data_IF_863470471319
#
_entry.id   IF_863470471319
#
_cell.length_a   1.000
_cell.length_b   1.000
_cell.length_c   1.000
_cell.angle_alpha   90.00
_cell.angle_beta   90.00
_cell.angle_gamma   90.00
#
_symmetry.space_group_name_H-M   'P 1'
#
loop_
_entity.id
_entity.type
_entity.pdbx_description
1 polymer ?
#
# COMPACT_ATOMS: atom_id res chain seq x y z
N UNK A 1 -32.94 -3.91 -22.94
CA UNK A 1 -31.70 -3.92 -21.77
C UNK A 1 -32.04 -5.39 -21.03
N UNK A 2 -30.74 -6.15 -21.13
CA UNK A 2 -31.33 -7.37 -20.13
C UNK A 2 -31.56 -6.93 -18.68
N UNK A 3 -32.29 -8.38 -18.12
CA UNK A 3 -32.96 -7.71 -16.76
C UNK A 3 -31.98 -7.64 -15.51
N UNK A 4 -31.94 -7.11 -14.84
CA UNK A 4 -30.83 -6.85 -13.75
C UNK A 4 -30.93 -8.23 -12.88
N UNK A 5 -29.65 -8.56 -12.83
CA UNK A 5 -29.28 -9.83 -12.06
C UNK A 5 -29.76 -9.56 -10.41
N UNK A 6 -30.09 -10.68 -9.86
CA UNK A 6 -30.73 -10.64 -8.81
C UNK A 6 -29.61 -10.23 -7.69
N UNK A 7 -28.01 -10.10 -7.76
CA UNK A 7 -27.46 -9.31 -6.73
C UNK A 7 -27.24 -7.91 -7.08
N UNK A 8 -27.62 -7.21 -8.37
CA UNK A 8 -27.52 -6.14 -8.89
C UNK A 8 -28.98 -5.33 -7.48
N UNK A 9 -30.00 -5.99 -7.69
CA UNK A 9 -31.33 -5.76 -6.83
C UNK A 9 -31.21 -5.65 -5.90
N UNK A 10 -29.80 -6.78 -5.00
CA UNK A 10 -29.94 -6.70 -3.56
C UNK A 10 -28.95 -5.38 -3.50
N UNK A 11 -27.75 -5.34 -4.24
CA UNK A 11 -27.26 -3.57 -4.41
C UNK A 11 -27.79 -2.36 -4.27
N UNK A 12 -28.55 -2.50 -4.84
CA UNK A 12 -29.57 -1.32 -5.17
C UNK A 12 -30.40 -0.81 -3.86
N UNK A 13 -31.08 -2.03 -3.35
CA UNK A 13 -31.53 -1.89 -1.94
C UNK A 13 -30.77 -1.55 -0.95
N UNK A 14 -29.56 -1.65 -0.96
CA UNK A 14 -29.04 -1.71 -0.28
C UNK A 14 -28.20 -0.16 0.12
N UNK A 15 -28.12 0.33 -1.30
CA UNK A 15 -27.53 1.84 -1.68
C UNK A 15 -28.77 2.56 -0.83
N UNK A 16 -30.16 2.53 -1.56
CA UNK A 16 -31.23 3.38 -1.63
C UNK A 16 -31.74 3.57 0.06
N UNK A 17 -31.27 2.40 0.86
CA UNK A 17 -31.42 2.36 2.48
C UNK A 17 -30.30 3.07 3.03
N UNK A 18 -29.26 3.32 2.32
CA UNK A 18 -28.22 4.15 3.07
C UNK A 18 -28.20 5.59 2.75
N UNK A 19 -28.35 5.41 1.39
CA UNK A 19 -29.33 7.14 0.77
C UNK A 19 -30.10 7.79 1.77
N UNK A 20 -31.09 7.02 1.93
CA UNK A 20 -32.40 7.88 3.00
C UNK A 20 -31.99 7.96 4.75
N UNK A 21 -31.09 7.23 5.20
CA UNK A 21 -30.06 7.41 6.22
C UNK A 21 -28.88 8.18 5.99
N UNK A 22 -29.01 9.15 5.32
CA UNK A 22 -28.06 9.81 4.88
C UNK A 22 -26.94 9.58 5.37
N UNK A 23 -26.47 8.30 5.12
CA UNK A 23 -24.72 7.89 5.76
C UNK A 23 -24.53 8.11 3.89
N UNK A 24 -24.71 8.33 2.98
CA UNK A 24 -24.07 8.85 1.69
C UNK A 24 -23.68 10.15 1.48
N UNK A 25 -24.01 11.05 2.71
CA UNK A 25 -24.13 12.30 2.98
C UNK A 25 -22.60 12.68 3.81
N UNK A 26 -21.88 14.09 3.58
CA UNK A 26 -20.99 14.65 4.60
C UNK A 26 -19.63 13.47 4.72
N UNK A 27 -19.09 12.47 3.33
CA UNK A 27 -18.29 11.14 3.55
C UNK A 27 -17.38 12.35 3.42
N UNK A 28 -16.11 12.18 3.96
CA UNK A 28 -14.89 12.52 3.57
C UNK A 28 -14.58 12.30 2.25
N UNK A 29 -13.99 13.64 1.59
CA UNK A 29 -13.64 13.66 0.44
C UNK A 29 -15.01 14.63 -0.86
N UNK A 30 -16.22 14.59 -0.04
CA UNK A 30 -17.10 14.58 -0.53
C UNK A 30 -17.10 16.25 -1.39
N UNK A 31 -17.17 16.04 -3.03
CA UNK A 31 -17.13 17.21 -3.70
C UNK A 31 -15.56 17.55 -3.72
N UNK A 32 -14.39 17.02 -3.11
CA UNK A 32 -13.30 16.98 -3.79
C UNK A 32 -13.25 16.60 -4.70
N UNK A 33 -11.55 16.59 -5.84
CA UNK A 33 -11.10 15.81 -6.61
C UNK A 33 -10.42 14.26 -6.05
N UNK A 34 -10.82 13.30 -6.91
CA UNK A 34 -10.66 12.22 -6.69
C UNK A 34 -8.79 12.21 -6.08
N UNK A 35 -8.49 11.38 -5.55
CA UNK A 35 -6.90 11.71 -5.27
C UNK A 35 -6.46 10.53 -6.20
N UNK A 36 -5.12 11.69 -6.98
CA UNK A 36 -4.17 10.71 -7.95
C UNK A 36 -3.72 9.12 -7.34
N UNK A 37 -4.19 8.35 -7.91
CA UNK A 37 -3.48 7.15 -7.40
C UNK A 37 -2.65 6.09 -8.78
N UNK A 38 -1.75 6.57 -8.95
CA UNK A 38 -0.73 6.09 -9.99
C UNK A 38 -0.59 4.96 -10.15
N UNK A 39 -0.80 3.72 -8.91
CA UNK A 39 -0.43 2.43 -8.39
C UNK A 39 -1.95 2.09 -8.58
N UNK A 40 -3.09 2.63 -8.66
CA UNK A 40 -4.20 1.59 -8.96
C UNK A 40 -4.69 1.58 -10.49
N UNK A 41 -3.70 2.37 -11.32
CA UNK A 41 -3.93 1.78 -12.73
C UNK A 41 -3.29 0.88 -13.41
N UNK A 42 -2.72 -0.20 -12.54
CA UNK A 42 -1.82 -1.23 -12.88
C UNK A 42 -2.53 -2.45 -12.00
N UNK A 43 -3.42 -2.48 -11.76
CA UNK A 43 -3.62 -3.67 -10.60
C UNK A 43 -5.43 -4.02 -10.88
N UNK A 44 -5.78 -5.02 -10.75
CA UNK A 44 -7.63 -5.05 -10.91
C UNK A 44 -8.03 -4.60 -9.95
N UNK A 45 -9.58 -4.08 -9.96
CA UNK A 45 -9.89 -3.23 -9.31
C UNK A 45 -10.04 -3.89 -7.67
N UNK A 46 -10.27 -5.31 -7.25
CA UNK A 46 -10.16 -6.36 -6.28
C UNK A 46 -8.74 -5.45 -5.64
N UNK A 47 -7.60 -5.61 -6.26
CA UNK A 47 -6.19 -4.90 -5.71
C UNK A 47 -6.03 -4.00 -5.30
N UNK A 48 -6.75 -3.05 -6.46
CA UNK A 48 -6.31 -1.36 -5.81
C UNK A 48 -7.16 -1.24 -4.34
N UNK A 49 -8.54 -1.70 -4.04
CA UNK A 49 -9.24 -1.73 -2.89
C UNK A 49 -8.51 -2.42 -1.78
N UNK A 50 -7.84 -3.83 -1.69
CA UNK A 50 -7.19 -4.60 -0.52
C UNK A 50 -5.62 -3.41 -0.65
N UNK A 51 -5.35 -2.70 -1.45
CA UNK A 51 -3.98 -1.51 -1.28
C UNK A 51 -4.77 -0.33 -0.77
N UNK A 52 -5.97 -0.14 -0.98
CA UNK A 52 -6.29 0.83 -0.17
C UNK A 52 -6.73 0.73 1.02
N UNK A 53 -7.34 -0.22 1.51
CA UNK A 53 -7.44 -0.86 3.30
C UNK A 53 -6.18 -0.85 3.90
N UNK A 54 -5.39 -1.33 2.88
CA UNK A 54 -3.77 -1.28 3.52
C UNK A 54 -3.17 0.18 3.95
N UNK A 55 -3.80 0.78 2.88
CA UNK A 55 -2.78 2.40 3.31
C UNK A 55 -3.59 3.08 4.57
N UNK A 56 -4.97 3.13 4.25
CA UNK A 56 -6.01 3.67 4.82
C UNK A 56 -5.61 3.04 6.70
N UNK A 57 -5.38 1.37 6.93
CA UNK A 57 -4.76 1.20 8.57
C UNK A 57 -3.07 1.32 8.39
N UNK A 58 -2.82 2.14 7.73
CA UNK A 58 -1.33 2.80 7.85
C UNK A 58 0.12 1.26 7.96
N UNK A 59 -0.26 0.40 6.94
CA UNK A 59 0.33 -0.56 6.56
C UNK A 59 1.06 -0.26 5.74
N UNK A 60 2.21 -0.40 6.02
CA UNK A 60 3.61 -0.10 4.92
C UNK A 60 4.08 -1.26 4.19
N UNK A 61 4.28 -1.09 2.82
CA UNK A 61 4.17 -1.90 1.94
C UNK A 61 6.21 -2.77 2.13
N UNK A 62 6.89 -4.08 2.47
CA UNK A 62 7.77 -4.67 2.71
C UNK A 62 9.12 -3.75 2.28
N UNK A 63 8.84 -3.41 0.97
CA UNK A 63 10.14 -2.83 0.28
C UNK A 63 10.22 -1.36 1.00
N UNK A 64 9.45 -0.53 1.55
CA UNK A 64 9.57 0.64 2.36
C UNK A 64 10.04 0.33 3.77
N UNK A 65 9.45 -0.63 4.48
CA UNK A 65 9.72 -0.71 5.84
C UNK A 65 11.77 -1.15 5.57
N UNK A 66 11.95 -1.96 4.63
CA UNK A 66 13.45 -2.49 4.49
C UNK A 66 14.46 -0.88 4.26
N UNK A 67 13.92 -0.48 3.19
CA UNK A 67 14.22 1.09 2.83
C UNK A 67 14.54 1.76 3.81
N UNK A 68 13.13 1.63 4.72
CA UNK A 68 14.07 2.61 6.55
C UNK A 68 15.00 2.30 6.96
N UNK A 69 14.94 0.95 7.05
CA UNK A 69 16.10 0.00 7.69
C UNK A 69 17.09 0.71 7.37
N UNK A 70 17.36 0.50 5.97
CA UNK A 70 18.44 0.19 5.60
C UNK A 70 19.51 2.22 5.55
N UNK A 71 18.65 3.02 5.41
CA UNK A 71 18.90 3.90 6.14
C UNK A 71 19.35 4.61 7.57
N UNK A 72 18.49 3.59 8.28
CA UNK A 72 18.84 3.79 9.69
C UNK A 72 20.20 2.98 9.84
N UNK A 73 20.58 2.05 8.83
CA UNK A 73 21.47 1.50 9.26
C UNK A 73 23.36 2.11 8.86
N UNK A 74 22.88 2.62 7.51
CA UNK A 74 23.85 3.90 7.00
C UNK A 74 24.27 4.70 7.60
N UNK A 75 23.13 5.48 8.88
CA UNK A 75 23.31 6.26 9.30
C UNK A 75 24.43 5.82 10.69
N UNK A 76 24.05 4.97 11.21
CA UNK A 76 24.72 4.18 12.12
C UNK A 76 26.12 4.08 11.90
N UNK A 77 26.15 3.83 10.53
CA UNK A 77 27.55 3.14 10.30
C UNK A 77 28.32 3.96 9.86
N UNK A 78 27.74 6.00 9.47
CA UNK A 78 28.08 7.04 9.61
C UNK A 78 28.90 7.20 10.74
N UNK A 79 28.31 7.12 11.90
CA UNK A 79 28.46 7.09 12.94
C UNK A 79 29.55 6.77 13.67
N UNK A 80 29.91 5.25 13.87
CA UNK A 80 30.12 4.11 14.44
C UNK A 80 31.80 4.25 14.32
N UNK A 81 32.77 4.33 15.10
CA UNK A 81 34.23 4.63 15.60
C UNK A 81 34.92 3.08 15.10
N UNK A 82 34.29 2.15 15.98
CA UNK A 82 35.08 0.79 16.45
C UNK A 82 34.59 -0.14 14.74
N UNK A 83 36.02 -0.74 14.60
CA UNK A 83 36.19 -1.04 13.21
C UNK A 83 35.48 -2.57 12.97
N UNK A 84 35.26 -3.09 14.03
CA UNK A 84 34.38 -4.72 14.09
C UNK A 84 33.04 -4.80 13.92
N UNK A 85 32.57 -3.31 15.20
CA UNK A 85 30.96 -2.95 14.80
C UNK A 85 30.93 -2.35 13.57
N UNK A 86 31.67 -1.73 12.52
CA UNK A 86 31.61 -1.24 11.72
C UNK A 86 31.14 -2.33 10.33
N UNK A 87 32.26 -3.60 10.39
CA UNK A 87 31.85 -4.14 10.04
C UNK A 87 30.56 -5.27 9.92
N UNK A 88 30.39 -5.36 11.20
CA UNK A 88 28.84 -6.27 11.78
C UNK A 88 27.68 -5.33 10.98
N UNK A 89 27.60 -3.95 10.90
CA UNK A 89 26.55 -3.02 10.74
C UNK A 89 26.86 -2.90 8.66
N UNK A 90 27.89 -3.20 8.55
CA UNK A 90 27.92 -3.50 6.97
C UNK A 90 27.30 -4.34 6.72
N UNK A 91 27.76 -5.67 7.52
CA UNK A 91 27.04 -6.83 6.79
C UNK A 91 25.74 -7.47 7.47
N UNK A 92 24.93 -6.46 7.97
CA UNK A 92 23.65 -5.91 8.18
C UNK A 92 23.13 -5.38 6.97
N UNK A 93 23.74 -4.15 6.53
CA UNK A 93 22.98 -3.54 5.86
C UNK A 93 23.16 -3.90 4.43
N UNK A 94 24.06 -4.82 4.30
CA UNK A 94 24.29 -5.80 2.68
C UNK A 94 22.79 -6.59 3.06
N UNK A 95 22.72 -7.66 4.28
CA UNK A 95 21.46 -8.19 3.93
C UNK A 95 20.10 -7.41 3.83
N UNK A 96 19.67 -6.46 4.60
CA UNK A 96 18.49 -5.48 4.39
C UNK A 96 18.62 -5.05 2.93
N UNK A 97 19.69 -4.62 2.44
CA UNK A 97 19.78 -4.06 0.93
C UNK A 97 19.02 -4.77 -0.02
N UNK A 98 19.60 -6.55 0.47
CA UNK A 98 19.09 -7.46 -0.29
C UNK A 98 17.92 -7.80 -0.49
N UNK A 99 17.11 -7.98 0.63
CA UNK A 99 15.92 -8.29 0.71
C UNK A 99 15.11 -6.92 0.30
N UNK A 100 15.30 -5.85 0.55
CA UNK A 100 14.66 -4.67 -0.32
C UNK A 100 14.50 -4.76 -1.95
N UNK A 101 16.18 -5.19 -2.59
CA UNK A 101 15.63 -5.37 -3.85
C UNK A 101 14.60 -6.61 -4.66
N UNK A 102 14.75 -7.65 -3.32
CA UNK A 102 13.55 -8.57 -3.11
C UNK A 102 12.17 -8.25 -3.61
N UNK A 103 12.17 -7.32 -2.27
CA UNK A 103 10.76 -7.15 -1.97
C UNK A 103 10.19 -6.25 -3.47
N UNK A 104 10.90 -4.83 -3.74
CA UNK A 104 10.78 -4.86 -4.87
C UNK A 104 10.48 -5.24 -6.14
N UNK A 105 11.25 -5.83 -6.32
CA UNK A 105 10.99 -6.64 -7.56
C UNK A 105 10.10 -7.52 -7.74
N UNK A 106 9.67 -8.13 -6.16
CA UNK A 106 7.90 -8.91 -6.07
C UNK A 106 6.99 -8.10 -6.50
N UNK A 107 6.93 -6.71 -5.47
CA UNK A 107 5.96 -6.01 -5.73
C UNK A 107 5.84 -5.02 -7.56
N UNK A 108 7.06 -5.22 -8.48
CA UNK A 108 7.08 -4.94 -9.41
C UNK A 108 6.52 -5.76 -10.19
N UNK A 109 6.41 -7.28 -9.72
CA UNK A 109 6.10 -8.26 -10.81
C UNK A 109 4.71 -8.58 -10.59
N UNK A 110 4.06 -8.35 -9.24
CA UNK A 110 2.76 -8.24 -8.56
C UNK A 110 2.15 -6.98 -9.64
N UNK A 111 2.38 -5.93 -9.45
CA UNK A 111 1.89 -4.81 -10.69
C UNK A 111 1.79 -5.13 -11.84
N UNK A 112 2.87 -5.97 -12.49
CA UNK A 112 2.62 -5.85 -13.90
C UNK A 112 1.68 -7.30 -14.85
N UNK A 113 1.59 -7.76 -13.85
CA UNK A 113 0.72 -9.61 -14.47
C UNK A 113 -0.42 -9.29 -13.84
#
# INVERSE_FOLDING_TARGET
MPPMSWLSRLAERQMQKARLRGELQGLEGEGKPLPDRPGDAFVSAGDAVGFRIMAEAGVLPEEIVLKKEAARLRDMLAGEPDADRRKAVMAELAQVEMRQAMAEEARRKFLRD
#
